data_IF_559719888844
#
_entry.id   IF_559719888844
#
_cell.length_a   1.000
_cell.length_b   1.000
_cell.length_c   1.000
_cell.angle_alpha   90.00
_cell.angle_beta   90.00
_cell.angle_gamma   90.00
#
_symmetry.space_group_name_H-M   'P 1'
#
loop_
_entity.id
_entity.type
_entity.pdbx_description
1 polymer ?
#
# COMPACT_ATOMS: atom_id res chain seq x y z
N UNK A 1 43.27 -37.88 15.34
CA UNK A 1 43.00 -36.94 15.13
C UNK A 1 42.67 -36.72 13.08
N UNK A 2 42.58 -37.68 12.39
CA UNK A 2 42.14 -37.32 10.70
C UNK A 2 40.68 -37.11 10.34
N UNK A 3 39.90 -37.50 11.37
CA UNK A 3 38.40 -37.14 10.88
C UNK A 3 37.43 -36.29 10.94
N UNK A 4 37.87 -35.22 12.04
CA UNK A 4 37.63 -33.94 12.08
C UNK A 4 38.34 -32.57 10.70
N UNK A 5 39.17 -33.10 10.55
CA UNK A 5 39.66 -31.79 9.75
C UNK A 5 39.30 -32.53 7.65
N UNK A 6 38.71 -33.85 7.51
CA UNK A 6 37.71 -33.87 6.55
C UNK A 6 36.05 -33.45 6.28
N UNK A 7 35.78 -33.16 7.49
CA UNK A 7 34.46 -32.81 7.97
C UNK A 7 34.52 -31.08 7.80
N UNK A 8 35.63 -30.62 8.31
CA UNK A 8 35.62 -29.47 8.61
C UNK A 8 35.84 -28.98 6.84
N UNK A 9 36.68 -29.27 5.99
CA UNK A 9 36.96 -29.04 4.77
C UNK A 9 35.50 -29.69 4.05
N UNK A 10 34.97 -30.54 4.14
CA UNK A 10 33.58 -30.58 3.50
C UNK A 10 32.78 -29.56 4.15
N UNK A 11 32.49 -29.03 5.11
CA UNK A 11 31.92 -27.70 5.35
C UNK A 11 32.70 -26.60 4.49
N UNK A 12 33.39 -26.33 4.90
CA UNK A 12 34.17 -24.87 4.05
C UNK A 12 33.80 -24.93 2.70
N UNK A 13 33.80 -26.84 2.09
CA UNK A 13 33.85 -26.41 0.66
C UNK A 13 31.98 -25.99 -0.30
N UNK A 14 31.33 -26.97 0.72
CA UNK A 14 29.82 -26.35 0.81
C UNK A 14 29.61 -24.85 1.13
N UNK A 15 30.15 -24.29 2.25
CA UNK A 15 29.94 -23.02 2.26
C UNK A 15 30.36 -22.19 1.44
N UNK A 16 31.65 -22.10 0.56
CA UNK A 16 32.41 -21.80 -0.31
C UNK A 16 31.37 -21.53 -1.65
N UNK A 17 31.14 -22.91 -1.88
CA UNK A 17 30.26 -23.28 -2.95
C UNK A 17 28.80 -22.40 -2.78
N UNK A 18 28.20 -22.76 -1.75
CA UNK A 18 26.65 -21.54 -1.31
C UNK A 18 26.77 -19.72 -2.01
N UNK A 19 28.49 -19.51 -1.17
CA UNK A 19 28.52 -17.98 -1.48
C UNK A 19 28.85 -17.67 -2.82
N UNK A 20 29.42 -18.75 -3.65
CA UNK A 20 29.60 -18.40 -5.24
C UNK A 20 27.94 -18.46 -5.58
N UNK A 21 27.42 -19.23 -5.58
CA UNK A 21 26.49 -19.43 -6.14
C UNK A 21 25.16 -18.11 -5.82
N UNK A 22 25.52 -17.26 -4.41
CA UNK A 22 24.99 -16.62 -4.17
C UNK A 22 25.59 -15.07 -5.12
N UNK A 23 26.60 -14.99 -4.99
CA UNK A 23 27.17 -14.10 -5.83
C UNK A 23 27.16 -14.10 -7.59
N UNK A 24 26.84 -15.17 -8.15
CA UNK A 24 26.77 -15.50 -9.24
C UNK A 24 25.25 -15.15 -9.67
N UNK A 25 24.39 -15.44 -8.62
CA UNK A 25 22.85 -14.66 -9.20
C UNK A 25 23.01 -13.31 -8.99
N UNK A 26 23.61 -12.63 -7.66
CA UNK A 26 23.63 -11.14 -7.36
C UNK A 26 24.13 -10.44 -8.48
N UNK A 27 25.04 -11.18 -9.19
CA UNK A 27 25.87 -10.75 -10.68
C UNK A 27 24.22 -11.02 -11.53
N UNK A 28 24.09 -11.95 -11.63
CA UNK A 28 22.95 -12.05 -13.17
C UNK A 28 22.18 -11.30 -12.67
N UNK A 29 21.02 -11.07 -11.69
CA UNK A 29 20.15 -10.21 -11.16
C UNK A 29 20.59 -8.80 -11.30
N UNK A 30 22.14 -7.98 -11.05
CA UNK A 30 22.12 -6.75 -11.58
C UNK A 30 22.33 -6.88 -13.02
N UNK A 31 22.74 -7.56 -13.57
CA UNK A 31 23.64 -8.14 -14.97
C UNK A 31 21.57 -7.74 -15.89
N UNK A 32 20.85 -8.57 -15.40
CA UNK A 32 19.48 -8.63 -16.06
C UNK A 32 18.88 -7.32 -15.95
N UNK A 33 19.01 -6.26 -15.17
CA UNK A 33 18.78 -5.67 -14.62
C UNK A 33 19.42 -4.23 -15.34
N UNK A 34 20.26 -4.31 -15.47
CA UNK A 34 21.35 -3.50 -16.38
C UNK A 34 20.91 -3.34 -17.77
N UNK A 35 20.76 -4.76 -18.27
CA UNK A 35 20.41 -4.95 -19.36
C UNK A 35 19.00 -4.69 -19.82
N UNK A 36 17.85 -4.75 -19.26
CA UNK A 36 16.11 -4.60 -19.11
C UNK A 36 16.13 -3.07 -19.40
N UNK A 37 17.07 -1.94 -18.31
CA UNK A 37 17.17 -0.60 -17.94
C UNK A 37 18.02 0.11 -19.79
N UNK A 38 18.86 -0.85 -19.79
CA UNK A 38 19.78 -0.04 -21.16
C UNK A 38 19.16 -0.39 -22.80
N UNK A 39 17.46 -1.59 -22.58
CA UNK A 39 17.25 -1.78 -23.81
C UNK A 39 16.07 -0.89 -23.76
N UNK A 40 15.63 -0.49 -22.86
CA UNK A 40 14.09 0.08 -22.47
C UNK A 40 14.60 1.92 -22.98
N UNK A 41 16.51 2.18 -22.87
CA UNK A 41 16.34 3.28 -22.65
C UNK A 41 17.21 3.62 -24.15
N UNK A 42 17.66 2.38 -24.63
CA UNK A 42 17.91 2.68 -26.50
C UNK A 42 16.23 2.72 -27.12
N UNK A 43 15.82 2.26 -26.66
CA UNK A 43 14.11 2.17 -27.57
C UNK A 43 13.46 3.71 -27.38
N UNK A 44 13.90 4.37 -25.96
CA UNK A 44 13.11 5.87 -25.82
C UNK A 44 14.05 6.32 -26.63
N UNK A 45 15.41 6.74 -26.22
CA UNK A 45 16.20 6.88 -27.49
C UNK A 45 16.30 7.17 -28.85
N UNK A 46 15.61 5.85 -29.44
CA UNK A 46 15.19 5.93 -31.01
C UNK A 46 13.67 6.84 -30.87
N UNK A 47 12.73 6.75 -30.02
CA UNK A 47 11.78 6.99 -30.31
C UNK A 47 11.67 8.67 -30.43
N UNK A 48 12.26 9.27 -29.82
CA UNK A 48 12.81 10.81 -29.05
C UNK A 48 13.80 11.18 -30.83
N UNK A 49 14.40 10.50 -31.32
CA UNK A 49 14.78 10.90 -32.66
C UNK A 49 13.64 11.48 -33.64
N UNK A 50 12.87 11.00 -33.55
CA UNK A 50 11.54 11.45 -34.95
C UNK A 50 11.31 12.60 -34.58
N UNK A 51 11.82 13.72 -35.58
CA UNK A 51 11.30 14.77 -35.96
C UNK A 51 10.38 14.95 -36.02
N UNK A 52 9.55 16.14 -35.12
CA UNK A 52 8.23 16.76 -35.19
C UNK A 52 7.09 15.76 -34.50
N UNK A 53 7.06 14.69 -34.03
CA UNK A 53 6.54 14.04 -32.94
C UNK A 53 5.99 14.74 -31.78
N UNK A 54 4.98 14.06 -31.73
CA UNK A 54 3.88 14.37 -30.41
C UNK A 54 4.52 13.33 -29.52
N UNK A 55 4.94 13.71 -28.01
CA UNK A 55 5.90 13.05 -27.02
C UNK A 55 4.76 12.75 -26.09
N UNK A 56 4.88 11.33 -25.53
CA UNK A 56 4.20 10.71 -24.75
C UNK A 56 5.26 9.91 -23.75
N UNK A 57 4.93 10.51 -22.56
CA UNK A 57 5.89 9.87 -21.17
C UNK A 57 5.23 9.00 -20.57
N UNK A 58 4.95 7.33 -20.23
CA UNK A 58 4.55 6.80 -19.77
C UNK A 58 5.10 6.51 -18.32
N UNK A 59 4.42 6.92 -16.96
CA UNK A 59 5.25 6.90 -15.83
C UNK A 59 4.28 5.71 -15.43
N UNK A 60 5.15 4.79 -14.59
CA UNK A 60 4.69 3.99 -13.59
C UNK A 60 5.40 2.89 -13.03
N UNK A 61 5.08 1.84 -12.92
CA UNK A 61 5.83 0.47 -11.83
C UNK A 61 5.40 -0.61 -12.77
N UNK A 62 5.81 -1.89 -12.44
CA UNK A 62 5.84 -2.73 -13.26
C UNK A 62 5.11 -3.20 -14.22
N UNK A 63 3.82 -3.11 -14.14
CA UNK A 63 2.63 -2.88 -15.39
C UNK A 63 2.63 -1.64 -16.14
N UNK A 64 3.76 -0.87 -16.39
CA UNK A 64 4.06 -0.17 -17.16
C UNK A 64 5.20 -0.47 -18.07
N UNK A 65 5.97 -0.83 -17.04
CA UNK A 65 7.58 -1.34 -17.32
C UNK A 65 7.73 -1.68 -18.44
N UNK A 66 8.25 -1.93 -20.00
CA UNK A 66 7.89 -2.98 -20.97
C UNK A 66 7.43 -3.24 -21.46
N UNK A 67 5.67 -3.10 -21.13
CA UNK A 67 4.20 -3.68 -21.31
C UNK A 67 4.09 -2.74 -22.48
N UNK A 68 2.97 -1.79 -22.33
CA UNK A 68 1.99 -1.27 -23.17
C UNK A 68 2.24 -0.15 -23.72
N UNK A 69 3.50 0.32 -23.14
CA UNK A 69 4.13 2.01 -24.43
C UNK A 69 4.33 1.61 -25.60
N UNK A 70 5.26 0.55 -26.04
CA UNK A 70 5.62 -0.61 -27.04
C UNK A 70 4.31 -0.37 -27.59
N UNK A 71 3.48 -0.81 -27.60
CA UNK A 71 2.43 -1.00 -28.53
C UNK A 71 1.62 0.05 -28.66
N UNK A 72 1.51 1.06 -27.68
CA UNK A 72 0.66 2.40 -27.73
C UNK A 72 1.50 3.14 -28.76
N UNK A 73 2.66 3.17 -28.93
CA UNK A 73 3.25 3.69 -30.16
C UNK A 73 3.56 3.15 -31.43
N UNK A 74 2.88 1.78 -31.69
CA UNK A 74 2.66 1.30 -32.76
C UNK A 74 0.93 1.67 -33.20
N UNK A 75 0.60 1.48 -32.36
CA UNK A 75 -0.99 1.76 -32.25
C UNK A 75 -1.31 3.28 -33.45
N UNK A 76 -1.07 4.35 -32.46
CA UNK A 76 -1.22 5.09 -32.38
C UNK A 76 -0.71 6.19 -33.52
N UNK A 77 0.34 5.84 -34.08
CA UNK A 77 1.43 5.58 -35.56
C UNK A 77 0.35 4.97 -36.85
N UNK A 78 -0.62 3.49 -36.40
CA UNK A 78 -1.40 2.97 -37.47
C UNK A 78 -2.61 3.99 -37.72
N UNK A 79 -2.64 4.38 -36.93
CA UNK A 79 -4.17 5.28 -37.01
C UNK A 79 -4.07 6.46 -38.21
N UNK A 80 -2.96 6.54 -38.85
CA UNK A 80 -3.00 7.69 -40.01
C UNK A 80 -3.60 8.89 -40.01
N UNK A 81 -3.50 9.47 -38.37
CA UNK A 81 -3.84 10.51 -37.85
C UNK A 81 -3.30 12.15 -38.97
N UNK A 82 -1.86 12.04 -39.30
CA UNK A 82 -1.44 12.96 -40.11
C UNK A 82 -0.12 13.75 -38.79
N UNK A 83 -0.89 12.65 -37.83
CA UNK A 83 0.30 13.23 -36.26
C UNK A 83 1.18 11.88 -36.01
N UNK A 84 2.38 11.79 -35.76
CA UNK A 84 3.21 11.39 -35.67
C UNK A 84 3.54 11.22 -34.06
N UNK A 85 3.47 10.07 -33.23
CA UNK A 85 3.30 9.80 -32.01
C UNK A 85 5.12 8.94 -31.57
N UNK A 86 5.99 9.11 -30.55
CA UNK A 86 7.00 8.98 -30.09
C UNK A 86 6.67 8.80 -28.43
N UNK A 87 6.47 7.49 -28.17
CA UNK A 87 6.07 6.83 -26.64
C UNK A 87 7.41 6.60 -25.81
N UNK A 88 7.47 7.38 -24.94
CA UNK A 88 8.36 6.95 -23.92
C UNK A 88 8.64 5.96 -22.95
N UNK A 89 8.80 4.93 -22.36
CA UNK A 89 8.81 4.16 -21.54
C UNK A 89 9.77 4.56 -20.08
N UNK A 90 9.21 5.26 -19.28
CA UNK A 90 9.55 5.46 -17.96
C UNK A 90 9.23 4.48 -16.81
N UNK A 91 8.42 3.59 -16.84
CA UNK A 91 8.06 2.57 -16.14
C UNK A 91 9.21 2.00 -15.12
N UNK A 92 9.06 1.43 -14.15
CA UNK A 92 9.55 1.08 -13.34
C UNK A 92 9.63 -0.03 -12.54
N UNK A 93 9.62 -0.96 -12.17
CA UNK A 93 9.42 -2.27 -11.44
C UNK A 93 10.00 -2.27 -10.19
N UNK A 94 8.90 -2.20 -9.27
CA UNK A 94 8.95 -2.18 -8.20
C UNK A 94 9.31 -0.52 -7.25
N UNK A 95 8.89 0.59 -8.22
CA UNK A 95 8.35 1.75 -7.86
C UNK A 95 7.48 2.23 -7.05
N UNK A 96 7.17 3.31 -6.63
CA UNK A 96 6.12 3.85 -5.73
C UNK A 96 5.97 5.88 -6.30
N UNK A 97 5.09 6.17 -6.28
CA UNK A 97 4.74 7.48 -6.55
C UNK A 97 5.69 8.40 -6.05
N UNK A 98 6.11 8.69 -4.94
CA UNK A 98 7.28 8.98 -4.72
C UNK A 98 8.25 9.31 -5.64
N UNK A 99 8.79 8.11 -5.96
CA UNK A 99 10.20 7.89 -6.56
C UNK A 99 9.85 8.26 -7.53
N UNK A 100 8.55 8.20 -8.03
CA UNK A 100 8.12 8.76 -9.74
C UNK A 100 8.51 10.41 -9.75
N UNK A 101 7.92 10.78 -8.68
CA UNK A 101 7.49 12.53 -8.27
C UNK A 101 8.88 12.60 -8.59
N UNK A 102 9.95 12.18 -7.95
CA UNK A 102 11.41 12.49 -7.49
C UNK A 102 12.13 12.54 -9.01
N UNK A 103 11.79 11.83 -9.95
CA UNK A 103 12.82 11.59 -11.14
C UNK A 103 11.72 12.45 -12.24
N UNK A 104 10.72 13.15 -11.81
CA UNK A 104 9.49 13.23 -12.87
C UNK A 104 10.53 15.14 -13.45
N UNK A 105 11.36 16.10 -12.86
CA UNK A 105 11.79 17.08 -13.75
C UNK A 105 12.93 16.29 -14.48
N UNK A 106 13.90 16.05 -13.75
CA UNK A 106 14.93 14.85 -14.44
C UNK A 106 13.96 14.34 -15.84
N UNK A 107 13.45 13.82 -16.19
CA UNK A 107 12.64 12.95 -17.14
C UNK A 107 12.03 14.03 -17.93
N UNK A 108 11.18 15.22 -17.35
CA UNK A 108 10.49 16.16 -18.30
C UNK A 108 11.68 17.33 -18.91
N UNK A 109 12.93 17.42 -18.65
CA UNK A 109 13.94 18.07 -19.00
C UNK A 109 14.55 16.94 -20.22
N UNK A 110 14.81 15.90 -19.96
CA UNK A 110 15.34 15.00 -20.98
C UNK A 110 14.32 14.75 -22.40
N UNK A 111 13.15 14.15 -22.06
CA UNK A 111 12.70 14.07 -22.83
C UNK A 111 11.66 14.94 -23.83
N UNK A 112 10.88 16.00 -23.11
CA UNK A 112 10.47 17.20 -23.33
C UNK A 112 9.07 16.76 -23.83
N UNK A 113 8.17 15.44 -22.92
CA UNK A 113 7.08 15.37 -23.12
C UNK A 113 5.90 16.35 -24.10
N UNK A 114 5.14 16.21 -24.39
CA UNK A 114 3.18 17.14 -24.78
C UNK A 114 2.73 16.46 -23.48
N UNK A 115 2.65 15.22 -23.35
CA UNK A 115 1.61 14.35 -22.86
C UNK A 115 2.53 13.26 -21.45
N UNK A 116 1.97 13.48 -20.46
CA UNK A 116 2.16 12.23 -19.46
C UNK A 116 1.15 11.47 -19.30
N UNK A 117 1.36 9.98 -19.13
CA UNK A 117 0.44 8.69 -19.05
C UNK A 117 0.88 8.51 -17.46
N UNK A 118 0.24 8.49 -16.57
CA UNK A 118 0.72 7.43 -15.49
C UNK A 118 -0.56 6.40 -14.94
N UNK A 119 0.44 5.68 -14.63
CA UNK A 119 -0.28 4.16 -13.73
C UNK A 119 0.60 4.07 -12.60
N UNK A 120 0.04 4.07 -11.61
CA UNK A 120 1.29 4.07 -10.78
C UNK A 120 -0.06 3.91 -9.03
N UNK A 121 0.11 3.92 -7.93
CA UNK A 121 -0.03 3.70 -6.54
C UNK A 121 -0.68 2.32 -5.72
N UNK A 122 -0.28 1.36 -6.39
CA UNK A 122 -0.18 -0.11 -6.25
C UNK A 122 0.99 -0.16 -4.97
N UNK A 123 2.43 0.24 -5.31
CA UNK A 123 2.72 -0.19 -4.12
C UNK A 123 2.76 1.12 -3.28
N UNK A 124 2.54 2.51 -3.26
CA UNK A 124 2.46 3.18 -2.16
C UNK A 124 1.43 2.37 -1.39
N UNK A 125 0.28 1.62 -1.57
CA UNK A 125 -0.27 0.85 -0.13
C UNK A 125 0.57 0.05 0.67
N UNK A 126 1.45 0.67 1.67
CA UNK A 126 1.50 0.54 3.04
C UNK A 126 2.22 -1.14 3.30
N UNK A 127 2.25 -1.47 2.11
CA UNK A 127 3.08 -3.43 2.65
C UNK A 127 4.18 -2.73 2.09
N UNK A 128 5.03 -2.08 2.83
CA UNK A 128 6.47 -1.98 2.94
C UNK A 128 7.02 -3.83 3.31
N UNK A 129 7.19 -4.29 2.30
CA UNK A 129 7.94 -5.35 2.07
C UNK A 129 9.70 -5.30 2.52
N UNK A 130 9.87 -4.18 2.70
CA UNK A 130 11.00 -3.37 3.07
C UNK A 130 10.85 -3.67 4.98
N UNK A 131 10.45 -3.28 5.74
CA UNK A 131 9.66 -2.75 7.42
C UNK A 131 10.33 -3.93 8.36
N UNK A 132 10.41 -4.92 7.99
CA UNK A 132 10.71 -6.20 9.37
C UNK A 132 12.36 -6.61 8.86
N UNK A 133 12.98 -6.36 8.37
CA UNK A 133 14.92 -6.27 8.13
C UNK A 133 15.25 -5.40 9.90
N UNK A 134 15.75 -6.25 10.97
CA UNK A 134 16.64 -5.88 11.52
C UNK A 134 17.27 -4.70 11.24
N UNK A 135 17.86 -4.02 11.63
CA UNK A 135 18.53 -2.63 11.75
C UNK A 135 19.93 -3.06 11.25
N UNK A 136 20.19 -3.74 12.33
CA UNK A 136 21.44 -4.28 12.15
C UNK A 136 22.16 -5.49 10.50
N UNK A 137 21.00 -5.71 9.76
CA UNK A 137 21.11 -6.73 8.82
C UNK A 137 20.51 -5.73 7.72
N UNK A 138 20.09 -4.90 7.53
CA UNK A 138 19.89 -3.78 7.05
C UNK A 138 20.50 -3.44 6.24
N UNK A 139 21.95 -2.86 6.87
CA UNK A 139 23.26 -1.61 6.44
C UNK A 139 23.46 -2.79 5.42
N UNK A 140 24.27 -4.02 5.66
CA UNK A 140 25.15 -4.75 4.75
C UNK A 140 24.12 -5.53 3.40
N UNK A 141 22.41 -6.02 3.64
CA UNK A 141 21.49 -6.52 2.45
C UNK A 141 20.65 -5.65 1.72
N UNK A 142 20.47 -4.47 2.67
CA UNK A 142 19.43 -3.44 1.87
C UNK A 142 19.94 -3.31 0.08
N UNK A 143 20.68 -3.78 -0.29
CA UNK A 143 21.70 -3.45 -1.84
C UNK A 143 21.73 -4.80 -2.42
N UNK A 144 21.33 -6.09 -1.41
CA UNK A 144 21.64 -6.95 -2.18
C UNK A 144 20.50 -7.73 -2.81
N UNK A 145 20.34 -7.80 -3.89
CA UNK A 145 19.29 -8.23 -4.86
C UNK A 145 18.92 -9.63 -4.49
N UNK A 146 20.10 -10.70 -4.57
CA UNK A 146 19.84 -11.68 -4.17
C UNK A 146 18.98 -11.94 -3.18
N UNK A 147 19.06 -10.98 -1.83
CA UNK A 147 18.80 -11.58 -0.58
C UNK A 147 17.10 -10.72 -0.81
N UNK A 148 17.42 -9.70 -1.93
CA UNK A 148 15.58 -9.42 -1.89
C UNK A 148 14.27 -10.12 -2.74
N UNK A 149 15.47 -11.09 -3.82
CA UNK A 149 15.18 -12.49 -4.63
C UNK A 149 14.48 -13.55 -4.01
N UNK A 150 15.09 -14.37 -2.72
CA UNK A 150 15.12 -15.00 -1.95
C UNK A 150 13.81 -14.49 -1.09
N UNK A 151 13.96 -13.63 -0.39
CA UNK A 151 13.31 -13.21 0.50
C UNK A 151 11.50 -13.18 -0.41
N UNK A 152 11.64 -12.84 -1.45
CA UNK A 152 10.49 -12.95 -2.60
C UNK A 152 9.99 -14.09 -2.71
N UNK A 153 10.78 -14.95 -3.00
CA UNK A 153 10.54 -16.27 -2.69
C UNK A 153 10.35 -16.95 -1.87
N UNK A 154 10.39 -16.40 -0.71
CA UNK A 154 10.55 -17.05 0.52
C UNK A 154 8.96 -16.63 1.25
N UNK A 155 8.72 -15.65 1.16
CA UNK A 155 7.28 -14.41 0.95
C UNK A 155 6.52 -15.76 0.19
N UNK A 156 6.21 -15.54 -1.22
CA UNK A 156 5.53 -16.15 -1.96
C UNK A 156 5.75 -17.98 -1.37
N UNK A 157 6.36 -18.60 -1.00
CA UNK A 157 6.31 -19.86 -0.89
C UNK A 157 5.81 -20.43 0.67
N UNK A 158 5.86 -19.21 1.53
CA UNK A 158 5.80 -18.85 3.48
C UNK A 158 3.80 -18.97 3.07
N UNK A 159 4.02 -17.93 1.96
CA UNK A 159 2.39 -17.43 1.58
C UNK A 159 1.69 -18.78 0.77
N UNK A 160 2.35 -19.43 0.30
CA UNK A 160 1.38 -20.82 -0.21
C UNK A 160 1.35 -21.87 0.58
N UNK A 161 2.13 -21.93 1.50
CA UNK A 161 1.93 -23.13 3.02
C UNK A 161 1.82 -22.31 3.73
N UNK A 162 1.30 -20.95 4.12
CA UNK A 162 0.04 -20.92 5.37
C UNK A 162 -1.64 -20.00 4.79
N UNK A 163 -1.18 -20.39 3.65
CA UNK A 163 -2.84 -20.19 3.21
C UNK A 163 -3.20 -21.53 2.53
N UNK A 164 -3.44 -22.60 3.32
CA UNK A 164 -4.41 -23.89 2.63
C UNK A 164 -5.69 -23.16 2.23
N UNK A 165 -6.20 -23.60 1.30
CA UNK A 165 -7.42 -23.44 0.89
C UNK A 165 -8.36 -23.05 2.06
N UNK A 166 -8.87 -22.23 2.42
CA UNK A 166 -9.87 -21.76 3.01
C UNK A 166 -10.29 -22.34 4.34
N UNK A 167 -9.53 -23.26 5.31
CA UNK A 167 -9.49 -23.73 6.71
C UNK A 167 -9.07 -23.11 7.47
N UNK A 168 -9.49 -22.37 7.78
CA UNK A 168 -8.97 -21.67 9.21
C UNK A 168 -8.52 -19.93 9.15
N UNK A 169 -9.61 -19.11 9.84
CA UNK A 169 -9.20 -17.78 10.27
C UNK A 169 -8.57 -17.37 11.23
N UNK A 170 -7.13 -17.96 11.26
CA UNK A 170 -6.43 -17.85 12.45
C UNK A 170 -5.04 -16.28 11.71
N UNK A 171 -5.52 -15.65 11.64
CA UNK A 171 -4.93 -14.30 12.02
C UNK A 171 -4.51 -13.49 10.99
N UNK A 172 -5.56 -12.83 10.18
CA UNK A 172 -5.59 -11.76 9.68
C UNK A 172 -6.25 -10.70 10.08
N UNK A 173 -5.72 -10.47 11.51
CA UNK A 173 -6.26 -9.05 11.86
C UNK A 173 -5.56 -7.97 11.17
N UNK A 174 -6.68 -6.96 10.65
CA UNK A 174 -5.95 -5.68 9.55
C UNK A 174 -5.67 -4.82 10.91
N UNK A 175 -4.39 -4.34 10.55
CA UNK A 175 -3.41 -3.12 11.56
C UNK A 175 -4.44 -2.34 11.96
N UNK A 176 -4.76 -1.75 12.74
CA UNK A 176 -5.37 -0.49 12.98
C UNK A 176 -5.86 0.28 12.48
N UNK A 177 -6.84 1.17 11.87
CA UNK A 177 -7.05 2.05 10.87
C UNK A 177 -6.56 3.40 12.40
N UNK A 178 -5.38 4.48 11.95
CA UNK A 178 -5.44 5.54 12.29
C UNK A 178 -6.76 6.42 12.00
N UNK A 179 -7.59 7.36 12.40
CA UNK A 179 -8.47 8.32 11.43
C UNK A 179 -7.63 9.02 10.89
N UNK A 180 -7.95 9.07 9.48
CA UNK A 180 -7.26 10.08 8.34
C UNK A 180 -6.94 11.61 9.33
N UNK A 181 -5.69 11.98 9.09
CA UNK A 181 -5.68 13.72 9.65
C UNK A 181 -5.99 14.65 8.83
N UNK A 182 -6.49 15.20 9.44
CA UNK A 182 -7.93 16.22 8.78
C UNK A 182 -6.79 16.57 7.66
N UNK A 183 -7.14 16.41 6.27
CA UNK A 183 -6.90 16.76 4.88
C UNK A 183 -6.27 18.10 4.92
N UNK A 184 -6.80 18.93 5.07
CA UNK A 184 -6.03 20.13 5.00
C UNK A 184 -4.33 20.69 5.65
N UNK A 185 -3.41 19.82 6.29
CA UNK A 185 -2.28 19.51 6.69
C UNK A 185 -1.50 18.56 6.09
N UNK A 186 -0.03 19.30 5.23
CA UNK A 186 0.44 18.41 4.39
C UNK A 186 1.45 17.69 6.19
N UNK A 187 1.32 16.19 5.90
CA UNK A 187 2.15 15.66 7.44
C UNK A 187 3.50 16.27 7.54
N UNK A 188 4.24 16.42 6.71
CA UNK A 188 5.87 16.74 6.62
C UNK A 188 5.61 18.32 7.09
N UNK A 189 4.76 19.50 6.65
CA UNK A 189 4.62 20.60 6.98
C UNK A 189 3.92 20.90 8.61
N UNK A 190 3.54 19.30 8.98
CA UNK A 190 3.05 19.32 10.29
C UNK A 190 4.03 18.83 11.44
N UNK A 191 4.73 18.07 10.82
CA UNK A 191 6.03 17.44 11.57
C UNK A 191 6.98 18.86 11.72
N UNK A 192 7.49 19.43 10.37
CA UNK A 192 8.03 20.62 10.41
C UNK A 192 7.43 21.84 12.03
N UNK A 193 6.27 21.57 11.95
CA UNK A 193 5.90 23.18 12.90
C UNK A 193 5.37 22.44 14.15
N UNK A 194 5.32 21.41 14.60
CA UNK A 194 5.52 19.78 15.50
C UNK A 194 7.57 20.39 16.00
N UNK A 195 8.08 20.34 15.59
CA UNK A 195 9.38 20.39 15.79
C UNK A 195 10.31 21.75 16.22
N UNK A 196 9.26 22.28 14.95
CA UNK A 196 9.20 24.14 15.62
C UNK A 196 9.17 24.41 16.70
N UNK A 197 8.00 23.61 17.36
CA UNK A 197 7.19 23.94 18.60
C UNK A 197 7.71 23.52 19.66
N UNK A 198 8.20 22.42 20.08
CA UNK A 198 9.35 21.84 20.85
C UNK A 198 10.99 22.43 20.72
N UNK A 199 11.36 23.06 19.64
CA UNK A 199 12.68 24.06 20.25
C UNK A 199 12.28 24.92 20.38
N UNK A 200 10.76 25.35 20.57
CA UNK A 200 10.50 26.87 21.30
C UNK A 200 10.31 26.90 22.46
N UNK A 201 9.38 25.56 23.00
CA UNK A 201 8.89 24.94 24.45
C UNK A 201 9.15 23.23 24.07
N UNK A 202 10.33 23.27 24.89
CA UNK A 202 10.79 21.61 25.06
C UNK A 202 10.05 21.37 26.37
N UNK A 203 9.46 21.81 27.03
CA UNK A 203 8.29 21.24 28.15
C UNK A 203 6.84 20.93 27.64
N UNK A 204 6.69 21.34 26.29
CA UNK A 204 5.16 20.70 25.64
C UNK A 204 5.13 19.38 25.35
N UNK A 205 4.97 18.69 26.65
CA UNK A 205 4.51 17.45 26.70
C UNK A 205 3.74 16.89 25.39
N UNK A 206 2.47 17.84 25.07
CA UNK A 206 1.62 17.38 24.05
C UNK A 206 2.58 17.43 22.67
N UNK A 207 3.04 18.19 22.60
CA UNK A 207 3.83 18.72 20.96
C UNK A 207 4.55 17.23 21.07
N UNK A 208 5.39 16.37 21.68
CA UNK A 208 6.32 15.44 21.39
C UNK A 208 5.12 14.27 21.25
N UNK A 209 3.83 13.79 22.07
CA UNK A 209 2.93 13.25 21.28
C UNK A 209 2.42 12.78 20.21
N UNK A 210 1.92 14.60 19.50
CA UNK A 210 1.54 14.90 18.64
C UNK A 210 3.01 14.37 16.80
N UNK A 211 3.85 14.79 17.45
CA UNK A 211 5.23 14.06 16.43
C UNK A 211 4.93 12.77 16.69
N UNK A 212 4.77 11.98 17.80
CA UNK A 212 5.07 10.77 17.88
C UNK A 212 4.07 9.99 16.98
N UNK A 213 2.46 10.44 17.10
CA UNK A 213 1.65 10.08 15.98
C UNK A 213 2.17 10.11 14.59
N UNK A 214 2.44 11.46 14.60
CA UNK A 214 3.16 11.43 13.26
C UNK A 214 4.35 10.54 12.47
N UNK A 215 5.35 10.50 13.50
CA UNK A 215 6.20 9.27 13.03
C UNK A 215 6.16 7.96 12.97
N UNK A 216 4.62 7.64 13.89
CA UNK A 216 4.20 6.01 13.82
C UNK A 216 3.60 5.80 12.60
N UNK A 217 2.73 6.90 11.95
CA UNK A 217 1.62 6.66 10.78
C UNK A 217 2.70 7.02 9.81
N UNK A 218 4.13 7.41 9.99
CA UNK A 218 5.35 6.99 8.46
C UNK A 218 6.20 5.84 9.16
N UNK A 219 5.72 5.26 9.73
CA UNK A 219 6.55 3.61 10.13
C UNK A 219 7.59 3.91 10.74
N UNK A 220 7.85 5.28 11.21
CA UNK A 220 9.19 4.98 12.14
C UNK A 220 9.08 4.78 13.89
N UNK A 221 8.75 3.55 13.72
CA UNK A 221 8.41 3.04 14.96
C UNK A 221 9.18 3.34 16.36
N UNK A 222 10.41 3.64 15.84
CA UNK A 222 11.51 3.67 16.81
C UNK A 222 11.85 5.19 17.96
N UNK A 223 11.25 6.37 16.50
CA UNK A 223 11.78 7.48 17.02
C UNK A 223 10.08 7.94 17.32
N UNK A 224 8.97 7.31 17.09
CA UNK A 224 7.70 7.50 17.89
C UNK A 224 7.89 7.27 19.04
N UNK A 225 8.27 5.71 19.43
CA UNK A 225 8.45 5.44 20.62
C UNK A 225 9.31 6.31 22.08
N UNK A 226 10.92 6.24 21.30
CA UNK A 226 11.42 7.68 21.70
C UNK A 226 10.96 8.78 22.14
N UNK A 227 9.91 9.77 21.34
CA UNK A 227 9.03 10.62 21.77
C UNK A 227 7.65 10.78 22.68
N UNK A 228 7.17 9.68 22.71
CA UNK A 228 5.92 8.95 23.86
C UNK A 228 7.08 9.36 25.39
N UNK A 229 7.62 7.97 25.02
CA UNK A 229 8.32 7.89 26.60
C UNK A 229 9.10 9.87 27.02
N UNK A 230 9.39 10.55 25.47
CA UNK A 230 9.97 11.99 26.50
C UNK A 230 8.44 12.81 26.95
N UNK A 231 7.71 12.43 26.67
CA UNK A 231 6.40 13.01 26.56
C UNK A 231 5.78 12.54 27.96
N UNK A 232 6.11 11.47 28.58
CA UNK A 232 5.62 10.79 29.94
C UNK A 232 6.82 10.98 30.97
N UNK A 233 8.33 11.31 30.27
CA UNK A 233 9.71 11.93 31.34
C UNK A 233 8.91 13.67 31.53
N UNK A 234 8.37 14.27 30.94
CA UNK A 234 7.69 15.46 30.97
C UNK A 234 6.63 15.58 31.39
N UNK A 235 5.67 14.53 31.76
CA UNK A 235 4.62 14.61 32.29
C UNK A 235 4.11 13.08 32.68
N UNK A 236 4.36 12.62 33.66
CA UNK A 236 4.00 11.47 33.62
C UNK A 236 2.62 11.29 34.02
N UNK A 237 1.78 12.17 33.84
CA UNK A 237 -0.12 11.95 33.82
C UNK A 237 -0.33 12.46 32.72
N UNK A 238 -0.04 11.96 31.39
CA UNK A 238 0.06 12.56 29.89
C UNK A 238 -0.61 11.04 29.91
N UNK A 239 -2.32 11.05 30.06
CA UNK A 239 -3.02 9.97 29.50
C UNK A 239 -2.19 9.56 27.95
N UNK A 240 -2.76 10.44 27.20
CA UNK A 240 -2.24 10.33 25.59
C UNK A 240 -0.96 9.60 25.46
N UNK A 241 -0.09 10.35 25.60
CA UNK A 241 1.19 9.77 25.83
C UNK A 241 1.66 7.87 26.39
N UNK A 242 0.92 7.57 27.27
CA UNK A 242 0.91 6.54 28.02
C UNK A 242 -0.16 5.66 26.60
N UNK A 243 -0.98 5.96 26.36
CA UNK A 243 -2.15 5.21 25.64
C UNK A 243 -1.20 4.84 24.13
N UNK A 244 -0.66 5.64 23.74
CA UNK A 244 -0.15 5.72 22.15
C UNK A 244 1.06 4.97 22.19
N UNK A 245 2.02 5.02 23.32
CA UNK A 245 3.07 4.28 23.72
C UNK A 245 2.67 2.39 23.86
N UNK A 246 1.49 2.64 24.45
CA UNK A 246 0.99 1.06 24.50
C UNK A 246 0.05 0.72 23.30
N UNK A 247 -0.34 1.00 22.60
CA UNK A 247 -0.71 0.94 21.08
C UNK A 247 0.63 0.67 20.62
N UNK A 248 1.60 0.99 20.57
CA UNK A 248 2.98 1.35 19.39
C UNK A 248 3.40 -0.46 20.29
N UNK A 249 3.53 -0.51 21.19
CA UNK A 249 4.45 -1.83 21.99
C UNK A 249 3.26 -2.79 21.51
N UNK A 250 1.56 -3.12 21.34
CA UNK A 250 0.45 -4.03 21.38
C UNK A 250 1.06 -4.51 19.77
N UNK A 251 1.07 -3.58 19.15
CA UNK A 251 1.64 -3.56 17.58
C UNK A 251 3.06 -4.14 17.33
N UNK A 252 4.21 -4.35 18.57
CA UNK A 252 5.49 -4.70 18.02
C UNK A 252 4.73 -6.24 19.08
N UNK A 253 3.95 -6.50 19.57
CA UNK A 253 3.54 -8.10 20.04
C UNK A 253 4.19 -8.01 21.48
N UNK A 254 4.49 -6.85 22.13
CA UNK A 254 4.77 -6.74 23.59
C UNK A 254 3.76 -6.51 24.22
N UNK A 255 2.89 -7.61 24.61
CA UNK A 255 1.64 -7.44 25.19
C UNK A 255 1.46 -7.27 26.64
N UNK A 256 2.53 -7.49 27.25
CA UNK A 256 2.80 -6.96 28.87
C UNK A 256 2.90 -5.84 29.06
N UNK A 257 4.20 -5.11 28.52
CA UNK A 257 4.14 -3.80 29.02
C UNK A 257 2.88 -3.21 28.31
N UNK A 258 2.39 -3.20 26.95
CA UNK A 258 1.27 -2.74 26.70
C UNK A 258 -0.07 -2.80 27.46
N UNK A 259 -0.02 -3.56 28.54
CA UNK A 259 -1.07 -4.30 29.51
C UNK A 259 -0.85 -2.84 30.68
N UNK A 260 -0.02 -2.79 30.78
CA UNK A 260 0.79 -1.88 31.87
C UNK A 260 0.18 -0.45 31.21
N UNK A 261 0.45 -0.16 30.41
CA UNK A 261 0.43 1.07 29.87
C UNK A 261 -0.75 1.73 29.85
N UNK A 262 -2.04 1.16 29.07
CA UNK A 262 -3.47 1.04 29.14
C UNK A 262 -3.86 0.81 30.40
N UNK A 263 -3.55 0.16 31.14
CA UNK A 263 -4.11 -0.08 32.66
C UNK A 263 -3.73 1.53 33.58
N UNK A 264 -2.04 2.74 33.36
CA UNK A 264 -1.89 3.46 34.08
C UNK A 264 -2.53 4.77 33.13
N UNK A 265 -2.78 4.66 31.82
CA UNK A 265 -3.77 5.37 30.86
C UNK A 265 -4.97 5.67 31.84
N UNK A 266 -5.73 4.32 31.88
CA UNK A 266 -6.98 3.75 32.72
C UNK A 266 -6.89 4.89 34.66
N UNK A 267 -5.99 4.55 34.71
CA UNK A 267 -6.02 5.53 36.74
C UNK A 267 -5.61 6.72 36.36
N UNK A 268 -5.16 7.50 34.95
CA UNK A 268 -5.05 8.73 34.88
C UNK A 268 -6.32 9.07 34.55
N UNK A 269 -7.26 8.51 33.12
CA UNK A 269 -8.36 8.55 32.66
C UNK A 269 -9.29 7.90 32.40
N UNK A 270 -10.02 7.35 34.08
CA UNK A 270 -11.28 6.61 33.87
C UNK A 270 -12.32 6.48 33.03
N UNK A 271 -12.33 7.29 32.23
CA UNK A 271 -13.17 8.25 31.27
C UNK A 271 -12.69 7.21 29.95
N UNK A 272 -11.55 6.58 29.29
CA UNK A 272 -11.10 7.12 28.34
C UNK A 272 -11.95 5.70 27.15
N UNK A 273 -12.70 5.24 26.83
CA UNK A 273 -13.35 4.71 26.05
C UNK A 273 -12.34 3.66 25.42
N UNK A 274 -11.49 4.53 24.72
CA UNK A 274 -9.96 3.66 23.73
C UNK A 274 -9.22 2.80 24.34
N UNK A 275 -9.05 3.26 25.53
CA UNK A 275 -7.94 2.74 26.96
C UNK A 275 -8.58 1.40 26.93
N UNK A 276 -10.10 1.14 27.43
CA UNK A 276 -10.26 -0.02 27.67
C UNK A 276 -10.44 -0.84 26.30
N UNK A 277 -11.30 -0.43 25.28
CA UNK A 277 -10.70 -1.19 24.31
C UNK A 277 -9.52 -1.32 23.80
N UNK A 278 -8.55 -1.05 24.06
CA UNK A 278 -7.54 -1.47 23.54
C UNK A 278 -6.84 -2.37 24.51
N UNK A 279 -7.23 -2.16 26.17
CA UNK A 279 -6.94 -3.36 26.72
C UNK A 279 -7.44 -4.62 26.55
N UNK A 280 -8.75 -4.25 26.05
CA UNK A 280 -9.52 -5.39 25.90
C UNK A 280 -8.93 -5.80 24.78
N UNK A 281 -8.66 -5.36 23.41
CA UNK A 281 -8.10 -6.07 22.39
C UNK A 281 -6.46 -6.80 22.35
N UNK A 282 -5.86 -6.12 23.54
CA UNK A 282 -4.48 -6.63 23.84
C UNK A 282 -4.88 -7.89 24.72
N UNK A 283 -5.62 -8.44 25.52
CA UNK A 283 -6.27 -9.30 26.16
C UNK A 283 -6.92 -10.26 24.94
N UNK A 284 -7.32 -10.22 24.54
CA UNK A 284 -8.28 -11.04 23.21
C UNK A 284 -6.63 -11.58 22.62
N UNK A 285 -5.30 -10.52 22.35
CA UNK A 285 -4.53 -11.47 21.32
C UNK A 285 -3.34 -12.62 22.48
N UNK A 286 -3.76 -12.04 23.60
CA UNK A 286 -3.55 -12.86 25.12
C UNK A 286 -4.32 -13.91 25.13
N UNK A 287 -5.17 -14.30 24.74
CA UNK A 287 -6.01 -15.25 24.56
C UNK A 287 -7.36 -15.18 25.91
N UNK A 288 -7.03 -14.27 26.72
CA UNK A 288 -7.85 -13.36 28.30
C UNK A 288 -9.05 -12.91 27.76
N UNK A 289 -9.89 -14.22 26.65
CA UNK A 289 -11.04 -13.66 26.12
C UNK A 289 -12.55 -13.40 27.02
N UNK A 290 -12.73 -13.55 28.09
CA UNK A 290 -13.46 -13.14 29.76
C UNK A 290 -13.40 -12.07 29.64
N UNK A 291 -11.71 -11.72 29.79
CA UNK A 291 -11.41 -9.91 30.78
C UNK A 291 -11.63 -9.31 29.63
N UNK A 292 -11.28 -9.44 27.96
CA UNK A 292 -11.63 -8.99 27.06
C UNK A 292 -12.95 -8.41 26.47
N UNK A 293 -14.24 -9.50 26.77
CA UNK A 293 -15.34 -9.23 26.83
C UNK A 293 -16.16 -8.05 27.66
N UNK A 294 -15.52 -8.24 28.75
CA UNK A 294 -15.83 -7.27 29.60
C UNK A 294 -14.84 -6.00 29.85
N UNK A 295 -14.15 -6.07 29.07
CA UNK A 295 -13.28 -4.59 29.20
C UNK A 295 -13.90 -3.87 27.57
N UNK A 296 -14.51 -4.54 26.72
CA UNK A 296 -14.56 -3.66 25.65
C UNK A 296 -16.79 -3.87 25.65
N UNK A 297 -16.95 -4.62 26.51
CA UNK A 297 -18.57 -3.82 27.26
C UNK A 297 -18.58 -2.36 28.04
N UNK A 298 -17.20 -2.36 28.86
CA UNK A 298 -17.42 -1.34 29.59
C UNK A 298 -16.85 -0.17 28.59
N UNK A 299 -15.99 0.06 27.43
CA UNK A 299 -16.04 0.77 26.62
C UNK A 299 -17.30 1.52 25.96
N UNK A 300 -18.22 0.33 25.45
CA UNK A 300 -19.42 0.46 24.95
C UNK A 300 -20.39 1.14 25.65
N UNK A 301 -20.54 1.20 27.37
CA UNK A 301 -21.01 1.89 28.08
C UNK A 301 -20.81 3.22 28.36
N UNK A 302 -19.48 3.24 28.19
CA UNK A 302 -18.69 5.03 28.61
C UNK A 302 -19.21 5.65 27.07
N UNK A 303 -18.92 4.96 25.83
CA UNK A 303 -19.40 5.49 24.39
C UNK A 303 -20.08 4.37 23.38
N UNK A 304 -21.45 4.33 23.55
CA UNK A 304 -21.79 3.30 22.52
C UNK A 304 -22.02 3.77 21.14
N UNK A 305 -21.63 4.97 20.56
CA UNK A 305 -20.82 5.06 19.22
C UNK A 305 -19.62 4.47 18.39
N UNK A 306 -18.93 4.41 19.63
CA UNK A 306 -17.78 3.92 18.97
C UNK A 306 -17.49 2.47 18.08
N UNK A 307 -17.63 2.68 16.66
CA UNK A 307 -17.53 1.75 16.20
C UNK A 307 -16.51 0.62 16.05
N UNK A 308 -15.34 1.38 16.35
CA UNK A 308 -14.57 0.37 16.54
C UNK A 308 -14.05 -0.70 17.41
N UNK A 309 -14.65 -0.83 18.90
CA UNK A 309 -15.36 -1.05 19.87
C UNK A 309 -16.59 -2.43 19.50
N UNK A 310 -17.35 -2.46 18.84
CA UNK A 310 -18.21 -3.11 18.08
C UNK A 310 -17.63 -4.38 17.12
N UNK A 311 -16.50 -3.37 16.29
CA UNK A 311 -15.82 -4.24 15.30
C UNK A 311 -14.85 -5.36 15.91
N UNK A 312 -14.53 -4.78 17.56
CA UNK A 312 -13.46 -5.18 18.23
C UNK A 312 -13.97 -6.90 18.76
N UNK A 313 -15.24 -6.49 19.58
CA UNK A 313 -16.27 -7.19 19.80
C UNK A 313 -16.72 -8.11 19.36
N UNK A 314 -16.67 -7.54 18.19
CA UNK A 314 -17.29 -8.91 16.79
C UNK A 314 -16.02 -10.10 16.39
N UNK A 315 -14.94 -9.23 16.58
CA UNK A 315 -13.57 -10.50 16.11
C UNK A 315 -13.73 -11.18 17.49
N UNK A 316 -13.85 -10.67 18.93
CA UNK A 316 -13.36 -11.31 20.05
C UNK A 316 -14.55 -12.68 19.67
N UNK A 317 -16.13 -12.46 19.08
CA UNK A 317 -17.35 -12.91 18.97
C UNK A 317 -16.84 -14.38 18.27
N UNK A 318 -16.38 -13.92 17.27
CA UNK A 318 -15.72 -14.64 15.93
C UNK A 318 -14.66 -16.07 16.40
N UNK A 319 -13.61 -15.47 17.58
CA UNK A 319 -12.73 -16.03 18.50
C UNK A 319 -13.45 -17.50 19.49
N UNK A 320 -14.80 -16.71 19.94
CA UNK A 320 -15.67 -17.88 20.66
C UNK A 320 -16.15 -18.57 19.70
N UNK A 321 -16.13 -18.44 18.73
CA UNK A 321 -17.28 -19.29 17.71
C UNK A 321 -18.61 -19.19 17.62
N UNK A 322 -19.24 -17.51 18.31
CA UNK A 322 -20.32 -17.02 18.24
C UNK A 322 -20.92 -16.22 16.98
N UNK A 323 -20.59 -17.09 15.64
CA UNK A 323 -20.55 -16.05 14.73
C UNK A 323 -21.99 -15.47 14.58
N UNK A 324 -22.86 -15.87 14.59
CA UNK A 324 -24.21 -14.62 14.55
C UNK A 324 -24.39 -13.48 15.10
N UNK A 325 -23.25 -13.53 16.46
CA UNK A 325 -23.51 -12.55 17.60
C UNK A 325 -22.68 -11.64 16.67
N UNK A 326 -21.82 -12.03 16.86
CA UNK A 326 -19.92 -11.81 15.44
C UNK A 326 -20.37 -10.40 14.25
N UNK A 327 -21.42 -11.32 13.45
CA UNK A 327 -22.13 -10.55 12.29
C UNK A 327 -22.98 -9.43 12.92
N UNK A 328 -23.73 -9.72 13.75
CA UNK A 328 -24.56 -8.68 14.02
C UNK A 328 -23.68 -7.02 14.81
N UNK A 329 -23.03 -7.70 15.61
CA UNK A 329 -21.80 -6.09 15.70
C UNK A 329 -21.16 -5.23 14.74
N UNK A 330 -20.55 -6.68 14.05
CA UNK A 330 -20.14 -5.98 12.70
C UNK A 330 -21.03 -5.00 12.01
N UNK A 331 -22.35 -5.51 11.71
CA UNK A 331 -23.51 -4.78 10.96
C UNK A 331 -23.75 -3.54 12.10
N UNK A 332 -23.85 -3.46 13.16
CA UNK A 332 -23.94 -2.80 13.98
C UNK A 332 -22.83 -1.50 13.99
N UNK A 333 -21.31 -1.50 13.66
CA UNK A 333 -20.02 -0.82 13.80
C UNK A 333 -20.69 -0.15 12.06
N UNK A 334 -21.13 -0.70 11.03
CA UNK A 334 -21.17 -0.25 9.51
C UNK A 334 -22.46 0.88 9.93
N UNK A 335 -23.51 0.66 10.87
CA UNK A 335 -24.38 1.77 10.86
C UNK A 335 -24.23 3.14 11.77
N UNK A 336 -23.28 2.70 12.55
CA UNK A 336 -22.50 3.91 12.85
C UNK A 336 -21.66 4.48 12.36
N UNK A 337 -20.24 3.87 11.41
CA UNK A 337 -19.90 4.37 10.51
C UNK A 337 -19.85 3.51 9.38
N UNK A 338 -21.02 4.11 8.17
CA UNK A 338 -20.64 3.40 6.80
C UNK A 338 -19.66 3.05 5.72
N UNK A 339 -18.60 3.89 6.26
CA UNK A 339 -17.41 3.97 5.68
C UNK A 339 -16.42 2.73 6.62
N UNK A 340 -16.63 2.37 7.11
CA UNK A 340 -15.44 1.11 8.16
C UNK A 340 -15.72 -0.02 7.24
N UNK A 341 -14.66 0.41 6.38
CA UNK A 341 -14.43 -1.06 5.24
C UNK A 341 -13.82 -2.29 6.22
N UNK A 342 -13.51 -2.21 7.42
CA UNK A 342 -12.63 -3.28 7.83
C UNK A 342 -13.75 -4.17 9.23
N UNK A 343 -15.54 -3.48 9.14
CA UNK A 343 -16.43 -4.23 9.56
C UNK A 343 -17.15 -4.77 8.08
N UNK A 344 -17.75 -4.07 6.76
CA UNK A 344 -18.00 -4.72 5.85
C UNK A 344 -16.62 -5.92 5.74
N UNK A 345 -15.48 -6.01 5.78
CA UNK A 345 -14.64 -6.83 5.09
C UNK A 345 -15.04 -8.15 6.29
N UNK A 346 -15.05 -7.93 7.60
CA UNK A 346 -15.58 -8.89 8.65
C UNK A 346 -16.84 -9.67 8.48
N UNK A 347 -17.86 -8.77 7.89
CA UNK A 347 -18.87 -9.31 7.42
C UNK A 347 -18.89 -10.40 6.10
N UNK A 348 -18.28 -9.93 5.32
CA UNK A 348 -18.49 -10.68 4.09
C UNK A 348 -17.25 -12.25 4.51
N UNK A 349 -15.89 -11.89 5.36
CA UNK A 349 -15.68 -12.95 5.66
C UNK A 349 -16.25 -14.53 6.29
N UNK A 350 -17.00 -13.44 6.84
CA UNK A 350 -18.35 -14.19 7.79
C UNK A 350 -19.52 -15.16 6.57
N UNK A 351 -19.79 -14.63 5.83
CA UNK A 351 -20.34 -14.81 4.84
C UNK A 351 -20.06 -15.67 3.94
N UNK A 352 -18.85 -15.73 3.42
CA UNK A 352 -18.11 -17.00 2.46
C UNK A 352 -17.79 -17.76 3.46
N UNK A 353 -18.02 -17.96 5.11
CA UNK A 353 -17.59 -19.07 6.14
C UNK A 353 -19.16 -20.14 6.07
N UNK A 354 -20.09 -19.16 5.96
CA UNK A 354 -21.81 -19.40 6.26
C UNK A 354 -22.63 -19.99 5.16
N UNK A 355 -21.73 -19.67 3.85
CA UNK A 355 -22.56 -20.37 2.51
C UNK A 355 -23.43 -19.17 2.34
N UNK A 356 -23.35 -17.82 2.86
CA UNK A 356 -24.54 -17.05 2.21
C UNK A 356 -23.77 -15.95 0.92
N UNK A 357 -24.19 -16.25 -0.05
CA UNK A 357 -23.87 -16.16 -1.65
C UNK A 357 -24.61 -14.76 -1.92
N UNK A 358 -25.34 -14.53 -1.53
CA UNK A 358 -26.39 -13.55 -2.03
C UNK A 358 -25.92 -11.98 -0.77
N UNK A 359 -25.54 -12.09 0.43
CA UNK A 359 -25.05 -11.43 0.60
C UNK A 359 -23.54 -11.10 1.02
N UNK A 360 -22.81 -11.94 0.84
CA UNK A 360 -21.67 -11.90 0.13
C UNK A 360 -20.57 -11.10 -1.15
N UNK A 361 -22.07 -10.95 -2.26
CA UNK A 361 -21.52 -10.32 -3.24
C UNK A 361 -21.86 -8.57 -2.95
N UNK A 362 -23.07 -8.47 -2.35
CA UNK A 362 -23.51 -7.07 -2.04
C UNK A 362 -22.30 -6.28 -1.24
N UNK A 363 -21.97 -7.35 0.06
CA UNK A 363 -20.76 -6.67 0.46
C UNK A 363 -19.31 -6.54 -0.18
N UNK A 364 -19.43 -7.93 -0.98
CA UNK A 364 -18.25 -7.58 -2.22
C UNK A 364 -18.11 -6.14 -2.42
N UNK A 365 -19.37 -5.79 -3.35
CA UNK A 365 -19.34 -4.60 -3.99
C UNK A 365 -19.35 -3.32 -3.12
N UNK A 366 -19.96 -3.34 -1.85
CA UNK A 366 -19.62 -2.15 -0.69
C UNK A 366 -17.89 -2.19 -0.47
N UNK A 367 -17.68 -3.21 0.07
CA UNK A 367 -15.96 -3.00 -0.03
C UNK A 367 -15.28 -2.86 -0.96
N UNK A 368 -15.40 -3.13 -2.26
CA UNK A 368 -14.81 -2.42 -3.58
C UNK A 368 -15.20 -0.99 -3.38
N UNK A 369 -16.69 -0.19 -3.32
CA UNK A 369 -16.93 1.38 -3.29
C UNK A 369 -16.16 1.62 -2.35
N UNK A 370 -15.76 1.02 -1.07
CA UNK A 370 -15.53 1.80 0.06
C UNK A 370 -14.24 1.86 -0.18
N UNK A 371 -13.06 0.79 -0.74
CA UNK A 371 -12.01 0.58 -0.94
C UNK A 371 -11.07 1.80 -1.99
N UNK A 372 -12.40 1.97 -3.01
CA UNK A 372 -12.41 3.26 -4.15
C UNK A 372 -11.78 4.40 -3.19
N UNK A 373 -12.44 4.94 -1.81
CA UNK A 373 -12.38 6.23 -1.18
C UNK A 373 -10.96 6.46 -1.15
N UNK A 374 -10.07 5.48 -0.69
CA UNK A 374 -8.81 5.86 -0.21
C UNK A 374 -7.90 5.18 -0.88
N UNK A 375 -7.14 6.77 -1.42
CA UNK A 375 -5.86 6.44 -1.44
C UNK A 375 -4.88 6.75 -0.75
N UNK A 376 -3.72 5.77 -0.39
CA UNK A 376 -2.65 6.82 0.35
C UNK A 376 -2.77 8.11 0.55
N UNK A 377 -2.64 8.83 1.84
CA UNK A 377 -2.63 10.19 1.63
C UNK A 377 -1.39 10.90 0.68
N UNK A 378 -0.36 9.70 0.86
CA UNK A 378 0.82 10.16 0.15
C UNK A 378 0.49 10.06 -1.51
N UNK A 379 -0.05 9.26 -1.74
CA UNK A 379 -0.54 8.87 -3.49
C UNK A 379 -1.06 9.69 -3.61
N UNK A 380 -2.31 10.31 -3.22
CA UNK A 380 -2.75 11.61 -3.13
C UNK A 380 -2.12 13.18 -3.88
N UNK A 381 -0.89 13.11 -2.28
CA UNK A 381 -0.29 14.15 -2.35
C UNK A 381 0.61 14.32 -3.58
N UNK A 382 1.33 13.36 -3.95
CA UNK A 382 2.18 12.84 -5.11
C UNK A 382 1.79 13.12 -6.50
N UNK A 383 0.14 12.81 -6.61
CA UNK A 383 -0.68 12.86 -7.87
C UNK A 383 -0.87 14.71 -8.21
N UNK A 384 -1.12 14.87 -6.54
CA UNK A 384 -1.45 16.78 -6.79
C UNK A 384 -0.35 17.41 -7.54
N UNK A 385 0.84 17.05 -6.72
CA UNK A 385 2.39 17.41 -6.86
C UNK A 385 2.56 17.57 -8.20
N UNK A 386 2.49 16.03 -8.99
CA UNK A 386 2.56 16.08 -10.41
C UNK A 386 1.91 16.95 -11.14
N UNK A 387 0.56 16.98 -11.17
CA UNK A 387 -0.11 17.57 -11.54
C UNK A 387 0.02 18.99 -11.54
N UNK A 388 0.50 19.53 -10.40
CA UNK A 388 1.10 21.11 -10.74
C UNK A 388 2.01 21.38 -11.16
N UNK A 389 3.22 20.15 -11.31
CA UNK A 389 3.96 20.50 -12.31
C UNK A 389 4.40 20.58 -13.71
N UNK A 390 2.74 19.86 -14.05
CA UNK A 390 2.97 19.66 -15.41
C UNK A 390 2.23 20.73 -15.66
N UNK A 391 1.47 21.23 -15.02
CA UNK A 391 0.33 22.14 -15.76
C UNK A 391 1.50 23.52 -15.42
N UNK A 392 2.39 23.60 -14.89
CA UNK A 392 3.46 24.74 -14.88
C UNK A 392 4.51 24.61 -16.02
N UNK A 393 4.33 23.61 -16.76
CA UNK A 393 5.69 23.56 -18.43
C UNK A 393 4.31 23.24 -19.40
N UNK A 394 3.03 23.14 -19.53
CA UNK A 394 2.17 23.03 -20.31
C UNK A 394 2.01 21.54 -21.13
N UNK A 395 2.35 20.67 -20.08
CA UNK A 395 2.08 19.47 -20.21
C UNK A 395 0.71 18.88 -20.08
N UNK A 396 0.34 18.16 -20.69
CA UNK A 396 -0.97 17.35 -20.74
C UNK A 396 -0.75 16.08 -19.69
N UNK A 397 -2.07 15.65 -18.98
CA UNK A 397 -1.67 14.51 -17.73
C UNK A 397 -2.75 13.55 -17.88
N UNK A 398 -2.51 12.74 -18.31
CA UNK A 398 -3.77 11.08 -18.33
C UNK A 398 -3.50 10.50 -17.28
N UNK A 399 -4.31 10.38 -16.85
CA UNK A 399 -4.20 9.35 -15.31
C UNK A 399 -4.97 7.41 -15.80
N UNK A 400 -4.66 7.02 -15.53
CA UNK A 400 -5.33 5.67 -15.91
C UNK A 400 -5.04 4.40 -14.50
N UNK A 401 -6.72 3.66 -14.15
CA UNK A 401 -6.26 2.63 -13.30
C UNK A 401 -5.65 1.29 -13.79
N UNK A 402 -5.30 0.22 -12.83
CA UNK A 402 -4.87 -0.97 -13.54
C UNK A 402 -6.07 -1.45 -13.93
N UNK A 403 -5.73 -2.48 -14.99
CA UNK A 403 -6.91 -3.66 -15.76
C UNK A 403 -7.85 -4.30 -14.61
N UNK A 404 -9.29 -3.87 -14.85
CA UNK A 404 -10.07 -4.39 -13.80
C UNK A 404 -10.41 -3.49 -12.55
N UNK A 405 -9.82 -2.41 -12.51
CA UNK A 405 -9.56 -1.57 -11.58
C UNK A 405 -10.44 -0.37 -12.16
N UNK A 406 -11.85 0.30 -11.42
CA UNK A 406 -13.13 1.41 -11.20
C UNK A 406 -11.69 2.99 -11.62
N UNK A 407 -11.81 3.69 -12.15
CA UNK A 407 -10.87 4.70 -12.47
C UNK A 407 -11.49 6.17 -11.64
N UNK A 408 -12.67 6.05 -11.15
CA UNK A 408 -13.34 6.70 -10.40
C UNK A 408 -12.30 7.65 -8.74
N UNK A 409 -11.54 5.97 -8.24
CA UNK A 409 -10.93 7.56 -6.74
C UNK A 409 -9.68 8.37 -7.94
N UNK A 410 -9.15 7.53 -8.96
CA UNK A 410 -8.41 8.92 -9.50
C UNK A 410 -8.73 10.12 -9.74
N UNK A 411 -10.01 10.22 -9.86
CA UNK A 411 -11.14 11.09 -10.47
C UNK A 411 -11.07 12.81 -9.15
N UNK A 412 -11.18 11.65 -8.02
CA UNK A 412 -11.53 12.40 -6.86
C UNK A 412 -10.50 13.19 -6.44
N UNK A 413 -9.34 12.17 -6.55
CA UNK A 413 -7.91 13.01 -6.31
C UNK A 413 -7.96 14.51 -6.60
N UNK A 414 -8.11 14.75 -7.73
CA UNK A 414 -8.48 15.70 -8.73
C UNK A 414 -9.28 16.71 -8.34
N UNK A 415 -10.54 16.07 -7.44
CA UNK A 415 -11.95 16.76 -7.46
C UNK A 415 -12.33 17.83 -8.73
N UNK A 416 -12.76 18.99 -9.05
CA UNK A 416 -13.37 19.15 -10.27
C UNK A 416 -12.25 19.73 -11.27
N UNK A 417 -11.16 19.86 -10.74
CA UNK A 417 -10.13 19.64 -12.04
C UNK A 417 -10.13 19.29 -13.39
N UNK A 418 -10.53 20.11 -14.25
CA UNK A 418 -10.96 19.72 -15.59
C UNK A 418 -9.92 19.06 -16.40
N UNK A 419 -8.23 19.51 -16.07
CA UNK A 419 -7.24 19.67 -17.04
C UNK A 419 -6.82 18.17 -17.10
N UNK A 420 -7.20 17.38 -16.38
CA UNK A 420 -6.92 15.70 -16.31
C UNK A 420 -7.75 14.50 -16.79
N UNK A 421 -7.04 14.00 -18.10
CA UNK A 421 -7.81 12.94 -18.73
C UNK A 421 -7.94 11.80 -18.24
N UNK A 422 -8.64 11.12 -18.17
CA UNK A 422 -8.72 10.06 -17.23
C UNK A 422 -9.02 8.60 -17.87
N UNK A 423 -8.43 7.74 -18.15
CA UNK A 423 -8.63 6.43 -19.32
C UNK A 423 -9.27 5.53 -18.10
N UNK A 424 -10.78 5.27 -18.71
CA UNK A 424 -11.05 3.55 -17.76
C UNK A 424 -10.80 2.36 -18.86
N UNK A 425 -10.03 1.71 -18.04
CA UNK A 425 -9.80 0.32 -18.31
C UNK A 425 -10.66 -1.01 -17.61
N UNK A 426 -11.52 -0.52 -16.86
CA UNK A 426 -12.08 -1.52 -16.09
C UNK A 426 -13.36 -2.64 -17.10
N UNK A 427 -14.17 -1.64 -18.04
CA UNK A 427 -15.81 -1.91 -18.83
C UNK A 427 -14.92 -3.24 -19.60
N UNK A 428 -13.52 -2.35 -20.24
CA UNK A 428 -13.13 -3.49 -21.70
C UNK A 428 -12.56 -4.59 -21.23
N UNK A 429 -12.07 -4.53 -20.03
CA UNK A 429 -11.62 -6.21 -19.39
C UNK A 429 -11.83 -7.15 -19.49
N UNK A 430 -12.88 -6.31 -18.20
CA UNK A 430 -14.36 -7.32 -17.84
C UNK A 430 -14.84 -8.09 -19.19
N UNK A 431 -15.50 -7.12 -20.02
CA UNK A 431 -15.82 -7.40 -20.92
C UNK A 431 -14.73 -8.77 -22.17
N UNK A 432 -13.77 -8.17 -21.79
CA UNK A 432 -12.97 -9.08 -22.76
C UNK A 432 -12.75 -10.15 -21.77
N UNK A 433 -12.99 -10.83 -20.43
CA UNK A 433 -12.78 -11.79 -19.61
C UNK A 433 -14.24 -12.79 -19.76
N UNK A 434 -15.75 -11.57 -20.02
CA UNK A 434 -16.86 -12.92 -20.34
C UNK A 434 -16.34 -13.52 -21.89
N UNK A 435 -15.58 -13.14 -22.60
CA UNK A 435 -15.50 -13.97 -24.06
C UNK A 435 -14.77 -14.93 -24.30
N UNK A 436 -13.60 -14.95 -22.90
CA UNK A 436 -12.08 -15.17 -23.03
C UNK A 436 -11.56 -15.53 -21.62
N UNK A 437 -10.71 -16.48 -21.69
CA UNK A 437 -9.93 -16.70 -20.60
C UNK A 437 -9.01 -15.93 -19.61
N UNK A 438 -9.19 -15.66 -18.47
CA UNK A 438 -8.09 -14.34 -17.63
C UNK A 438 -6.36 -14.79 -18.12
N UNK A 439 -6.03 -15.89 -18.66
CA UNK A 439 -4.60 -16.39 -18.98
C UNK A 439 -4.16 -15.82 -20.49
N UNK A 440 -5.15 -15.21 -20.97
CA UNK A 440 -5.31 -14.85 -22.32
C UNK A 440 -4.68 -13.06 -22.12
N UNK A 441 -5.15 -12.56 -21.24
CA UNK A 441 -4.98 -10.84 -20.83
C UNK A 441 -3.86 -11.17 -19.76
N UNK A 442 -3.49 -11.74 -18.81
CA UNK A 442 -3.20 -11.56 -17.44
C UNK A 442 -2.04 -12.91 -17.37
N UNK A 443 -0.30 -12.77 -17.28
CA UNK A 443 0.29 -13.92 -17.18
C UNK A 443 0.42 -14.16 -15.64
N UNK A 444 -0.05 -13.20 -14.67
CA UNK A 444 0.14 -13.45 -13.52
C UNK A 444 -1.21 -13.02 -12.48
N UNK A 445 -1.36 -12.92 -11.01
CA UNK A 445 -2.73 -12.41 -10.47
C UNK A 445 -2.46 -11.59 -9.08
N UNK A 446 -2.67 -10.37 -9.23
CA UNK A 446 -1.86 -9.36 -8.15
C UNK A 446 -3.35 -9.10 -7.47
N UNK A 447 -3.75 -9.13 -6.38
CA UNK A 447 -4.74 -8.42 -5.25
C UNK A 447 -6.01 -9.70 -5.77
N UNK A 448 -6.34 -10.41 -6.34
CA UNK A 448 -7.27 -11.40 -6.54
C UNK A 448 -7.98 -10.98 -7.79
N UNK A 449 -7.93 -9.88 -8.60
CA UNK A 449 -8.20 -9.07 -9.56
C UNK A 449 -7.43 -8.96 -11.03
N UNK A 450 -6.18 -8.82 -10.92
CA UNK A 450 -5.63 -8.33 -12.32
C UNK A 450 -3.79 -8.69 -12.08
N UNK A 451 -3.15 -8.57 -12.73
CA UNK A 451 -2.26 -8.89 -13.19
C UNK A 451 -0.81 -8.22 -14.13
N UNK A 452 0.13 -8.61 -14.54
CA UNK A 452 0.62 -8.52 -15.67
C UNK A 452 0.42 -8.54 -16.89
N UNK A 453 -0.02 -7.58 -17.50
CA UNK A 453 -0.51 -8.19 -18.87
C UNK A 453 -0.17 -8.89 -19.88
N UNK A 454 -0.13 -9.72 -20.83
CA UNK A 454 0.00 -10.57 -21.82
C UNK A 454 0.28 -9.65 -22.74
N UNK A 455 1.04 -9.87 -23.92
CA UNK A 455 0.80 -9.21 -25.34
C UNK A 455 -0.50 -8.52 -25.66
N UNK A 456 -1.83 -9.88 -25.61
CA UNK A 456 -3.11 -9.30 -26.24
C UNK A 456 -3.38 -8.41 -25.25
N UNK A 457 -3.68 -8.87 -23.52
CA UNK A 457 -3.70 -7.61 -22.35
C UNK A 457 -3.10 -6.26 -22.98
N UNK A 458 -1.97 -6.20 -23.08
CA UNK A 458 -1.25 -5.14 -23.58
C UNK A 458 -1.56 -4.38 -24.80
N UNK A 459 -1.53 -5.25 -25.81
CA UNK A 459 -2.85 -4.60 -27.07
C UNK A 459 -4.12 -4.02 -26.59
N UNK A 460 -4.55 -4.93 -25.87
CA UNK A 460 -6.49 -4.38 -25.41
C UNK A 460 -6.20 -2.83 -24.72
N UNK A 461 -5.25 -2.69 -23.63
CA UNK A 461 -4.33 -1.43 -22.99
C UNK A 461 -4.46 -0.23 -23.91
N UNK A 462 -3.26 -0.28 -24.48
CA UNK A 462 -2.62 0.43 -25.46
C UNK A 462 -4.06 1.07 -26.34
N UNK A 463 -5.00 0.24 -26.82
CA UNK A 463 -5.72 0.99 -27.99
C UNK A 463 -6.68 1.06 -26.93
N UNK A 464 -7.15 0.93 -26.04
CA UNK A 464 -8.22 1.56 -25.29
C UNK A 464 -7.82 3.35 -24.85
N UNK A 465 -6.32 2.99 -24.60
CA UNK A 465 -5.44 4.29 -24.17
C UNK A 465 -5.28 5.53 -25.63
N UNK A 466 -5.15 4.74 -26.52
CA UNK A 466 -5.22 5.31 -28.00
C UNK A 466 -6.28 5.90 -28.32
N UNK A 467 -7.24 5.31 -28.18
CA UNK A 467 -8.89 6.23 -28.69
C UNK A 467 -9.22 7.17 -27.94
N UNK A 468 -8.80 7.53 -26.33
CA UNK A 468 -9.10 8.01 -25.16
C UNK A 468 -8.60 9.43 -25.64
N UNK A 469 -7.34 9.17 -26.30
CA UNK A 469 -6.25 10.22 -26.39
C UNK A 469 -6.41 10.90 -27.65
N UNK A 470 -6.74 10.19 -28.64
CA UNK A 470 -7.33 10.34 -30.32
C UNK A 470 -8.85 11.19 -30.21
N UNK A 471 -9.43 10.69 -29.27
CA UNK A 471 -10.92 11.79 -29.10
C UNK A 471 -10.46 12.98 -28.37
N UNK A 472 -10.03 12.72 -26.89
CA UNK A 472 -10.11 13.95 -26.13
C UNK A 472 -9.25 15.03 -26.44
N UNK A 473 -7.68 14.64 -27.05
CA UNK A 473 -7.01 15.60 -27.81
C UNK A 473 -6.73 15.64 -28.58
N UNK A 474 -7.45 15.38 -29.74
CA UNK A 474 -7.28 15.29 -30.71
C UNK A 474 -8.27 15.72 -32.26
N UNK A 475 -9.58 15.21 -31.50
CA UNK A 475 -10.69 15.42 -32.13
C UNK A 475 -11.10 14.51 -32.81
N UNK A 476 -10.47 13.36 -33.00
CA UNK A 476 -10.12 11.97 -33.84
C UNK A 476 -10.95 10.61 -33.92
#
# INVERSE_FOLDING_TARGET
>A
MKPEISFLRRIVSVGSGMLCCVLLLEIGLRLGGFIFISVQEHRNLQSIKQKDSYRILCLGESTTAGQFPGALEEILNQRNTGIKFSVIDKGVIGTNTTAILLNLEQNLKSYKPDMVIIMAGGNDAGISYYQDIPEAAAGIFRHCRTYRFMRLVYMHIVQKFKNPPATGLKNKIPQGNVLPPDPKIDPEQAAKTLDRIIKLNPQEDNAYVRLGRLLRDQGKFPEAEDLFKKAMELNPNNDDACFELGRLLRDQHKFPQAEDLFKKTLEINPRNDNAYSELGWNYMYQGKLPQAEALLKQALELNPQNNYVYFKLGWLYVNQGKLPQAEALFKKAVEIDPQNDNAYRAILALSEKTNQDKSAQEYTDIVRQLKLWFYNPATVNNYRKLKEILDRRGVKLVCMQYPMRDVEPLKRIFKDDTGVIFVDNEKIFKEALRQSSYKEYFRDMFAGDFGHCTDKGNRLLATNIANVILKEVFDK
#
